data_IF_321292716272
#
_entry.id   IF_321292716272
#
_cell.length_a   1.000
_cell.length_b   1.000
_cell.length_c   1.000
_cell.angle_alpha   90.00
_cell.angle_beta   90.00
_cell.angle_gamma   90.00
#
_symmetry.space_group_name_H-M   'P 1'
#
loop_
_entity.id
_entity.type
_entity.pdbx_description
1 polymer ?
#
# COMPACT_ATOMS: atom_id res chain seq x y z
N UNK A 1 15.91 7.07 -2.56
CA UNK A 1 15.26 6.34 -1.45
C UNK A 1 14.00 5.61 -1.40
N UNK A 2 14.73 4.06 -1.10
CA UNK A 2 13.55 3.17 -1.09
C UNK A 2 12.29 3.05 -0.26
N UNK A 3 11.43 2.64 -0.75
CA UNK A 3 9.98 2.53 -0.04
C UNK A 3 10.12 2.14 1.70
N UNK A 4 10.94 1.12 1.70
CA UNK A 4 11.60 0.92 3.34
C UNK A 4 11.91 1.83 4.36
N UNK A 5 12.92 2.78 3.21
CA UNK A 5 13.76 4.15 3.73
C UNK A 5 12.73 5.00 4.19
N UNK A 6 11.99 5.25 3.17
CA UNK A 6 10.89 6.35 3.34
C UNK A 6 9.80 5.77 4.56
N UNK A 7 9.75 4.52 4.39
CA UNK A 7 8.62 4.37 5.95
C UNK A 7 9.28 4.55 7.14
N UNK A 8 10.44 4.30 7.15
CA UNK A 8 11.66 4.29 8.55
C UNK A 8 11.97 5.43 8.69
N UNK A 9 11.87 6.43 7.80
CA UNK A 9 12.37 7.97 8.27
C UNK A 9 11.51 8.86 7.88
N UNK A 10 9.97 9.10 7.72
CA UNK A 10 8.64 9.69 7.51
C UNK A 10 7.46 8.49 8.18
N UNK A 11 6.99 7.91 8.01
CA UNK A 11 5.62 7.47 8.16
C UNK A 11 5.93 6.51 9.68
N UNK A 12 7.09 5.89 10.17
CA UNK A 12 6.98 5.25 11.59
C UNK A 12 7.26 6.51 12.29
N UNK A 13 8.50 7.54 12.04
CA UNK A 13 8.15 8.99 13.19
C UNK A 13 6.54 9.66 13.17
N UNK A 14 5.91 9.73 12.11
CA UNK A 14 4.59 10.38 11.91
C UNK A 14 3.53 9.31 12.74
N UNK A 15 3.72 8.57 12.83
CA UNK A 15 2.48 7.46 13.55
C UNK A 15 2.93 6.96 14.66
N UNK A 16 3.96 7.54 14.84
CA UNK A 16 4.68 6.73 16.63
C UNK A 16 3.58 7.11 17.59
N UNK A 17 2.98 8.39 17.74
CA UNK A 17 1.80 8.15 19.14
C UNK A 17 1.22 7.34 19.05
N UNK A 18 0.23 6.80 17.92
CA UNK A 18 -0.84 6.08 17.88
C UNK A 18 -0.46 4.70 17.48
N UNK A 19 1.00 4.91 17.41
CA UNK A 19 1.37 3.13 16.86
C UNK A 19 0.66 2.57 15.65
N UNK A 20 -0.30 3.24 15.02
CA UNK A 20 -1.17 2.92 14.21
C UNK A 20 -0.50 2.97 12.62
N UNK A 21 -1.45 2.54 11.46
CA UNK A 21 -1.31 3.11 10.40
C UNK A 21 -1.34 4.48 9.66
N UNK A 22 -1.14 5.06 8.38
CA UNK A 22 -1.45 6.11 8.20
C UNK A 22 -2.74 6.26 8.04
N UNK A 23 -3.32 5.19 7.54
CA UNK A 23 -4.69 5.41 7.08
C UNK A 23 -5.73 5.09 8.19
N UNK A 24 -5.25 5.09 9.48
CA UNK A 24 -6.16 5.35 10.75
C UNK A 24 -5.90 6.60 11.11
N UNK A 25 -4.40 7.41 10.93
CA UNK A 25 -4.08 8.78 11.22
C UNK A 25 -5.34 9.77 10.68
N UNK A 26 -5.58 9.29 9.06
CA UNK A 26 -6.06 9.89 8.58
C UNK A 26 -7.88 9.90 8.70
N UNK A 27 -8.42 8.78 9.14
CA UNK A 27 -9.21 8.19 9.35
C UNK A 27 -9.93 9.08 11.08
N UNK A 28 -8.95 9.44 11.90
CA UNK A 28 -8.57 10.02 13.11
C UNK A 28 -9.37 11.78 13.19
N UNK A 29 -8.98 11.97 11.81
CA UNK A 29 -9.30 13.98 12.01
C UNK A 29 -10.35 14.07 10.42
N UNK A 30 -11.33 14.99 10.87
CA UNK A 30 -12.00 15.30 9.91
C UNK A 30 -11.70 16.23 8.97
N UNK A 31 -10.73 16.57 8.78
CA UNK A 31 -9.87 17.05 7.44
C UNK A 31 -10.01 16.10 6.46
N UNK A 32 -9.38 14.81 6.84
CA UNK A 32 -8.44 13.46 5.99
C UNK A 32 -9.37 12.53 6.14
N UNK A 33 -10.26 11.98 6.59
CA UNK A 33 -11.06 11.11 6.54
C UNK A 33 -12.15 10.79 5.52
N UNK A 34 -12.37 11.64 4.79
CA UNK A 34 -13.15 11.44 3.12
C UNK A 34 -11.88 11.38 2.33
N UNK A 35 -10.98 11.42 3.13
CA UNK A 35 -9.40 10.83 1.64
C UNK A 35 -9.23 8.84 1.96
N UNK A 36 -10.31 8.56 2.52
CA UNK A 36 -9.99 7.19 3.14
C UNK A 36 -11.37 6.37 3.16
N UNK A 37 -11.66 5.24 2.31
CA UNK A 37 -12.72 4.28 1.92
C UNK A 37 -12.60 3.19 1.68
N UNK A 38 -13.54 2.47 1.17
CA UNK A 38 -13.28 0.91 0.42
C UNK A 38 -12.29 0.92 -0.81
N UNK A 39 -11.25 -0.19 -0.31
CA UNK A 39 -10.62 0.32 -1.67
C UNK A 39 -11.18 -0.24 -2.86
N UNK A 40 -10.83 0.32 -4.01
CA UNK A 40 -10.89 -0.15 -5.39
C UNK A 40 -10.04 -0.74 -6.27
N UNK A 41 -8.21 -0.43 -5.99
CA UNK A 41 -7.47 -0.98 -6.45
C UNK A 41 -6.50 -1.61 -5.30
N UNK A 42 -6.06 -2.62 -5.85
CA UNK A 42 -4.25 -3.50 -4.83
C UNK A 42 -3.21 -2.64 -5.53
N UNK A 43 -2.53 -2.40 -4.89
CA UNK A 43 -1.17 -2.23 -5.48
C UNK A 43 -0.27 -3.02 -4.81
N UNK A 44 0.67 -3.58 -5.76
CA UNK A 44 1.46 -4.64 -5.88
C UNK A 44 2.83 -3.82 -6.27
N UNK A 45 4.00 -4.11 -5.51
CA UNK A 45 4.85 -3.30 -5.52
C UNK A 45 6.42 -4.19 -4.58
N UNK A 46 7.43 -3.56 -4.68
CA UNK A 46 8.52 -4.19 -3.80
C UNK A 46 8.87 -2.97 -3.08
N UNK A 47 9.60 -3.05 -2.05
CA UNK A 47 9.70 -2.39 -1.12
C UNK A 47 11.26 -1.63 -1.00
N UNK A 48 11.92 -2.40 -2.15
CA UNK A 48 13.20 -2.00 -2.45
C UNK A 48 13.62 -0.63 -3.67
N UNK A 49 12.34 -0.64 -3.99
CA UNK A 49 12.47 0.35 -5.26
C UNK A 49 12.01 1.67 -4.86
N UNK A 50 12.83 2.75 -5.36
CA UNK A 50 12.62 4.29 -5.01
C UNK A 50 11.39 4.58 -5.08
N UNK A 51 10.76 4.90 -3.71
CA UNK A 51 9.79 5.35 -3.39
C UNK A 51 8.93 6.07 -4.03
N UNK A 52 9.87 7.25 -4.90
CA UNK A 52 9.37 8.23 -5.95
C UNK A 52 9.14 7.38 -7.23
N UNK A 53 9.39 6.32 -7.55
CA UNK A 53 9.33 5.98 -8.82
C UNK A 53 8.05 5.13 -8.89
N UNK A 54 7.85 4.68 -7.79
CA UNK A 54 6.63 3.47 -7.17
C UNK A 54 5.92 4.78 -7.28
N UNK A 55 5.22 5.82 -6.59
CA UNK A 55 4.76 6.62 -6.69
C UNK A 55 4.30 7.74 -8.16
N UNK A 56 5.30 7.81 -9.09
CA UNK A 56 5.22 8.32 -10.41
C UNK A 56 4.93 7.32 -11.53
N UNK A 57 4.86 6.25 -11.05
CA UNK A 57 4.27 4.74 -11.86
C UNK A 57 2.70 4.91 -11.59
N UNK A 58 2.21 5.27 -10.22
CA UNK A 58 0.88 4.98 -9.81
C UNK A 58 0.22 6.15 -10.48
N UNK A 59 0.47 7.46 -10.35
CA UNK A 59 0.20 8.56 -10.96
C UNK A 59 0.11 8.60 -12.51
N UNK A 60 1.11 8.04 -13.18
CA UNK A 60 1.11 7.93 -14.66
C UNK A 60 0.03 6.83 -14.91
N UNK A 61 -0.38 5.84 -14.35
CA UNK A 61 -1.07 5.10 -15.08
C UNK A 61 -2.76 5.23 -14.66
N UNK A 62 -3.00 6.39 -13.44
CA UNK A 62 -4.41 7.37 -13.18
C UNK A 62 -4.47 7.98 -14.18
N UNK A 63 -3.17 9.18 -14.84
CA UNK A 63 -3.61 10.09 -15.49
C UNK A 63 -4.51 9.66 -16.88
N UNK A 64 -5.17 11.11 -16.75
CA UNK A 64 -6.69 10.67 -18.19
C UNK A 64 -7.63 9.39 -17.98
N UNK A 65 -7.42 8.63 -16.84
CA UNK A 65 -8.43 7.68 -16.75
C UNK A 65 -9.99 8.31 -16.20
N UNK A 66 -11.22 7.80 -16.53
CA UNK A 66 -12.55 8.39 -15.63
C UNK A 66 -12.83 7.49 -14.61
N UNK A 67 -11.67 6.92 -13.83
CA UNK A 67 -11.92 6.39 -12.32
C UNK A 67 -10.91 7.45 -11.60
N UNK A 68 -10.25 7.70 -11.93
CA UNK A 68 -8.76 8.31 -11.33
C UNK A 68 -9.63 9.64 -10.24
N UNK A 69 -10.56 9.81 -10.46
CA UNK A 69 -11.19 10.87 -8.69
C UNK A 69 -11.58 10.14 -7.75
N UNK A 70 -12.18 8.52 -8.27
CA UNK A 70 -12.72 8.17 -6.77
C UNK A 70 -11.71 6.73 -6.44
N UNK A 71 -10.96 6.29 -7.10
CA UNK A 71 -10.07 5.17 -6.99
C UNK A 71 -9.62 5.34 -5.35
N UNK A 72 -9.66 4.49 -4.63
CA UNK A 72 -9.13 4.15 -3.17
C UNK A 72 -8.47 3.30 -3.37
N UNK A 73 -6.94 3.85 -2.86
CA UNK A 73 -5.78 2.49 -3.13
C UNK A 73 -5.68 1.74 -1.92
N UNK A 74 -5.30 0.66 -2.39
CA UNK A 74 -4.92 -0.77 -1.32
C UNK A 74 -3.38 -0.85 -1.45
N UNK A 75 -2.94 0.54 -0.23
CA UNK A 75 -1.32 -0.04 -0.77
C UNK A 75 -0.51 -0.07 0.60
N UNK A 76 -0.37 -0.83 1.08
CA UNK A 76 -0.02 -1.94 2.63
C UNK A 76 1.42 -0.84 3.11
N UNK A 77 2.20 -0.03 2.17
CA UNK A 77 2.79 1.15 2.72
C UNK A 77 2.17 2.15 4.12
N UNK A 78 0.72 2.43 3.54
CA UNK A 78 -0.21 3.46 4.05
C UNK A 78 -1.17 2.48 5.01
N UNK A 79 -1.77 1.43 4.18
CA UNK A 79 -2.98 0.74 4.82
C UNK A 79 -2.59 -0.30 5.93
N UNK A 80 -1.17 -0.93 5.96
CA UNK A 80 -0.90 -1.49 7.18
C UNK A 80 -0.32 -0.82 8.37
N UNK A 81 -0.10 -1.18 9.49
CA UNK A 81 0.75 -0.67 10.54
C UNK A 81 2.25 -0.81 10.12
N UNK A 82 2.90 -0.40 10.40
CA UNK A 82 4.56 -0.38 10.25
C UNK A 82 5.35 -0.57 11.78
N UNK A 83 4.73 -0.65 12.57
CA UNK A 83 5.46 -0.82 14.27
C UNK A 83 5.47 -2.19 14.44
N UNK A 84 6.81 -2.80 15.01
CA UNK A 84 6.55 -4.05 15.01
C UNK A 84 5.84 -4.36 16.38
N UNK A 85 5.22 -4.05 17.25
CA UNK A 85 4.53 -4.33 17.90
C UNK A 85 2.83 -4.76 17.67
N UNK A 86 2.66 -4.91 16.34
CA UNK A 86 1.44 -5.05 15.78
C UNK A 86 1.52 -7.07 15.49
N UNK A 87 2.25 -7.29 16.70
CA UNK A 87 2.05 -8.72 16.73
C UNK A 87 2.49 -9.54 15.86
N UNK A 88 2.97 -11.11 15.69
CA UNK A 88 3.63 -11.98 15.35
C UNK A 88 3.54 -11.52 13.94
N UNK A 89 4.29 -11.41 12.46
CA UNK A 89 3.75 -11.80 11.17
C UNK A 89 2.72 -12.59 10.99
N UNK A 90 1.46 -12.30 9.80
CA UNK A 90 0.84 -13.11 9.77
C UNK A 90 1.14 -14.45 9.23
N UNK A 91 0.21 -15.44 9.53
CA UNK A 91 0.72 -17.29 8.89
C UNK A 91 1.00 -17.10 7.84
N UNK A 92 1.59 -17.75 6.77
CA UNK A 92 1.31 -18.26 5.23
C UNK A 92 -0.15 -18.64 4.95
N UNK A 93 -0.84 -19.38 5.88
CA UNK A 93 -2.40 -19.62 5.42
C UNK A 93 -3.29 -18.70 5.21
N UNK A 94 -2.94 -17.41 6.23
CA UNK A 94 -3.38 -15.95 5.80
C UNK A 94 -3.63 -15.46 5.17
N UNK A 95 -2.45 -15.47 3.87
CA UNK A 95 -2.02 -14.82 2.96
C UNK A 95 -2.61 -16.06 1.99
N UNK A 96 -2.63 -17.22 1.73
CA UNK A 96 -2.98 -18.25 1.08
C UNK A 96 -4.72 -18.11 0.87
N UNK A 97 -5.88 -17.45 2.31
CA UNK A 97 -7.20 -17.35 2.01
C UNK A 97 -7.27 -16.33 2.57
N UNK A 98 -7.30 -15.55 3.57
CA UNK A 98 -7.96 -14.11 3.83
C UNK A 98 -7.85 -12.88 3.02
N UNK A 99 -6.22 -12.84 2.65
CA UNK A 99 -5.63 -12.00 1.87
C UNK A 99 -5.98 -12.24 0.50
N UNK A 100 -6.19 -13.71 0.31
CA UNK A 100 -6.34 -13.51 -1.06
C UNK A 100 -7.72 -13.44 -1.50
N UNK A 101 -8.79 -13.92 -0.75
CA UNK A 101 -10.43 -13.22 -0.77
C UNK A 101 -10.50 -11.59 -0.54
N UNK A 102 -9.93 -10.92 0.15
CA UNK A 102 -9.30 -9.31 0.49
C UNK A 102 -9.29 -8.91 -1.35
N UNK A 103 -7.99 -9.32 -1.97
CA UNK A 103 -7.17 -8.92 -3.14
C UNK A 103 -8.92 -9.13 -3.85
N UNK A 104 -9.54 -10.31 -3.93
CA UNK A 104 -10.45 -10.80 -4.81
C UNK A 104 -11.73 -9.79 -4.45
N UNK A 105 -11.84 -9.01 -3.59
CA UNK A 105 -13.34 -8.64 -3.31
C UNK A 105 -12.69 -6.69 -4.11
N UNK A 106 -11.85 -6.52 -3.76
CA UNK A 106 -10.90 -5.29 -4.39
C UNK A 106 -11.08 -5.19 -5.53
N UNK A 107 -10.97 -6.37 -6.55
CA UNK A 107 -11.02 -6.89 -8.13
C UNK A 107 -10.73 -5.55 -9.14
N UNK A 108 -9.61 -5.54 -8.65
CA UNK A 108 -8.25 -4.38 -9.66
C UNK A 108 -7.27 -4.48 -8.51
N UNK A 109 -6.02 -4.75 -9.59
CA UNK A 109 -4.69 -5.18 -8.71
C UNK A 109 -3.62 -4.46 -9.90
N UNK A 110 -2.51 -3.19 -9.65
CA UNK A 110 -2.27 -2.25 -10.48
C UNK A 110 -0.58 -3.45 -9.90
N UNK A 111 0.24 -3.55 -10.83
CA UNK A 111 1.64 -4.12 -10.92
C UNK A 111 2.41 -3.26 -10.93
N UNK A 112 2.97 -2.86 -9.97
CA UNK A 112 4.13 -1.72 -10.43
C UNK A 112 5.54 -2.64 -10.41
N UNK A 113 6.18 -2.46 -11.74
CA UNK A 113 7.29 -3.26 -12.24
C UNK A 113 8.21 -1.93 -12.41
N UNK A 114 9.53 -2.56 -11.94
CA UNK A 114 10.93 -1.77 -11.45
C UNK A 114 11.67 -2.19 -13.18
N UNK A 115 11.51 -3.24 -13.22
CA UNK A 115 12.13 -3.94 -14.04
C UNK A 115 11.65 -4.60 -15.42
N UNK A 116 11.52 -4.31 -16.28
CA UNK A 116 9.89 -4.85 -17.35
C UNK A 116 11.18 -6.27 -17.80
N UNK A 117 11.98 -7.11 -17.52
CA UNK A 117 12.28 -8.17 -18.18
C UNK A 117 12.81 -8.98 -17.10
N UNK A 118 12.69 -8.26 -15.74
CA UNK A 118 13.16 -8.87 -14.63
C UNK A 118 12.49 -8.36 -13.33
N UNK A 119 11.34 -8.33 -13.16
CA UNK A 119 10.34 -7.85 -12.19
C UNK A 119 10.55 -8.44 -10.83
N UNK A 120 11.03 -7.59 -10.04
CA UNK A 120 10.94 -8.37 -8.44
C UNK A 120 9.41 -8.53 -7.92
N UNK A 121 8.88 -7.65 -8.36
CA UNK A 121 7.56 -7.43 -7.70
C UNK A 121 6.82 -9.24 -7.91
N UNK A 122 6.79 -9.60 -8.99
CA UNK A 122 6.09 -10.74 -9.30
C UNK A 122 7.36 -11.88 -8.30
N UNK A 123 8.47 -11.89 -7.49
CA UNK A 123 8.46 -12.66 -6.91
C UNK A 123 7.90 -12.93 -5.57
N UNK A 124 7.17 -12.23 -5.06
CA UNK A 124 6.09 -11.77 -3.87
C UNK A 124 5.02 -13.09 -3.75
N UNK A 125 5.04 -13.41 -2.95
CA UNK A 125 4.08 -14.49 -2.44
C UNK A 125 2.71 -14.40 -2.63
N UNK A 126 2.23 -13.27 -3.13
CA UNK A 126 0.79 -13.16 -3.38
C UNK A 126 0.34 -13.43 -5.02
#
# INVERSE_FOLDING_TARGET
MTTSQFDKMYLRPRTSRRRCSVTDELCASAATEQNVGPATWFISHTWNNPFANTLQAIFNFFEGREDSASAMLWFDVFVDSQHATAGPSKPPLWYMTTFKDSIARIGSLLLVVDVWDSPTALTRAW
#
